data_IF_082930461770
#
_entry.id   IF_082930461770
#
_cell.length_a   1.000
_cell.length_b   1.000
_cell.length_c   1.000
_cell.angle_alpha   90.00
_cell.angle_beta   90.00
_cell.angle_gamma   90.00
#
_symmetry.space_group_name_H-M   'P 1'
#
loop_
_entity.id
_entity.type
_entity.pdbx_description
1 polymer ?
#
# COMPACT_ATOMS: atom_id res chain seq x y z
N UNK A 1 -14.35 28.69 11.22
CA UNK A 1 -14.93 28.84 11.23
C UNK A 1 -14.72 27.94 10.51
N UNK A 2 -14.44 28.11 10.63
CA UNK A 2 -14.45 27.57 10.43
C UNK A 2 -14.61 27.55 10.18
N UNK A 3 -14.11 27.55 9.98
CA UNK A 3 -14.15 27.11 9.53
C UNK A 3 -14.23 27.34 9.57
N UNK A 4 -13.70 27.12 9.33
CA UNK A 4 -13.16 27.08 9.09
C UNK A 4 -13.73 26.52 9.24
N UNK A 5 -13.39 26.76 9.03
CA UNK A 5 -13.85 26.43 8.73
C UNK A 5 -14.40 26.04 8.37
N UNK A 6 -13.81 26.53 8.10
CA UNK A 6 -14.30 25.99 7.91
C UNK A 6 -15.06 25.57 7.39
N UNK A 7 -15.01 25.35 6.81
CA UNK A 7 -15.68 24.62 6.13
C UNK A 7 -15.79 24.00 6.15
N UNK A 8 -15.55 23.93 6.02
CA UNK A 8 -16.38 23.09 6.36
C UNK A 8 -17.57 22.49 5.62
N UNK A 9 -18.07 22.51 5.49
CA UNK A 9 -18.87 22.19 5.10
C UNK A 9 -18.86 20.98 3.76
N UNK A 10 -17.68 20.47 3.45
CA UNK A 10 -17.96 19.82 2.55
C UNK A 10 -16.60 18.61 3.66
N UNK A 11 -17.41 18.44 4.84
CA UNK A 11 -17.53 17.21 5.42
C UNK A 11 -17.74 15.66 5.23
N UNK A 12 -16.70 14.95 4.90
CA UNK A 12 -17.73 13.84 4.23
C UNK A 12 -16.48 12.98 5.02
N UNK A 13 -17.11 11.46 5.08
CA UNK A 13 -16.33 10.52 6.24
C UNK A 13 -16.15 9.42 5.09
N UNK A 14 -14.53 8.83 5.16
CA UNK A 14 -14.82 7.49 4.41
C UNK A 14 -14.56 6.19 5.59
N UNK A 15 -15.31 5.29 5.06
CA UNK A 15 -14.78 3.88 6.04
C UNK A 15 -13.98 2.96 4.94
N UNK A 16 -12.86 1.66 5.10
CA UNK A 16 -12.03 1.32 4.61
C UNK A 16 -12.72 -0.32 5.11
N UNK A 17 -12.58 -0.93 4.04
CA UNK A 17 -13.49 -2.62 4.60
C UNK A 17 -12.66 -3.18 3.26
N UNK A 18 -12.89 -4.73 3.71
CA UNK A 18 -12.91 -5.57 2.38
C UNK A 18 -11.27 -5.87 2.25
N UNK A 19 -10.51 -5.49 3.26
CA UNK A 19 -8.91 -5.93 2.84
C UNK A 19 -8.55 -7.05 2.28
N UNK A 20 -8.27 -7.38 1.42
CA UNK A 20 -8.05 -8.76 0.78
C UNK A 20 -6.18 -8.49 0.08
N UNK A 21 -5.73 -9.49 0.35
CA UNK A 21 -4.28 -10.01 -0.05
C UNK A 21 -3.88 -10.95 -0.60
N UNK A 22 -2.94 -11.17 -1.80
CA UNK A 22 -2.44 -12.09 -2.74
C UNK A 22 -1.15 -11.78 -3.46
N UNK A 23 -0.46 -12.67 -3.68
CA UNK A 23 0.80 -13.13 -3.68
C UNK A 23 0.59 -14.00 -4.84
N UNK A 24 1.82 -13.71 -5.78
CA UNK A 24 2.00 -14.83 -6.69
C UNK A 24 3.44 -15.43 -6.62
N UNK A 25 4.50 -14.15 -6.02
CA UNK A 25 5.81 -14.67 -5.93
C UNK A 25 7.03 -13.86 -4.81
N UNK A 26 7.05 -14.66 -3.97
CA UNK A 26 8.05 -13.98 -3.05
C UNK A 26 9.38 -14.56 -3.14
N UNK A 27 10.24 -14.81 -3.92
CA UNK A 27 11.50 -15.12 -4.73
C UNK A 27 11.98 -14.05 -5.02
N UNK A 28 13.29 -14.32 -5.25
CA UNK A 28 13.85 -12.92 -5.51
C UNK A 28 14.02 -12.79 -7.30
N UNK A 29 13.37 -13.49 -7.99
CA UNK A 29 13.26 -13.33 -8.95
C UNK A 29 14.65 -13.33 -9.94
N UNK A 30 14.76 -12.51 -11.29
CA UNK A 30 16.18 -13.15 -12.05
C UNK A 30 16.83 -12.18 -11.44
N UNK A 31 18.44 -12.91 -11.83
CA UNK A 31 19.93 -11.79 -11.44
C UNK A 31 20.23 -10.80 -12.51
N UNK A 32 19.71 -11.59 -13.53
CA UNK A 32 19.87 -11.11 -14.82
C UNK A 32 20.21 -9.65 -14.98
N UNK A 33 20.96 -8.70 -15.32
CA UNK A 33 21.19 -7.56 -15.35
C UNK A 33 20.00 -7.19 -16.62
N UNK A 34 19.68 -5.82 -16.23
CA UNK A 34 18.42 -5.05 -16.92
C UNK A 34 18.75 -3.69 -16.86
N UNK A 35 17.97 -2.86 -17.32
CA UNK A 35 17.09 -1.46 -17.14
C UNK A 35 16.80 -1.11 -15.82
N UNK A 36 17.70 -0.69 -15.14
CA UNK A 36 16.77 -0.04 -13.70
C UNK A 36 17.08 -1.19 -12.79
N UNK A 37 18.05 -2.11 -13.11
CA UNK A 37 18.34 -3.24 -12.01
C UNK A 37 18.52 -4.70 -12.91
N UNK A 38 17.94 -5.50 -11.83
CA UNK A 38 17.25 -6.48 -12.27
C UNK A 38 16.43 -6.84 -12.83
N UNK A 39 16.40 -8.26 -13.88
CA UNK A 39 15.22 -8.26 -14.36
C UNK A 39 14.12 -9.38 -13.60
N UNK A 40 13.21 -8.42 -13.76
CA UNK A 40 11.66 -8.94 -12.97
C UNK A 40 11.92 -8.45 -11.59
N UNK A 41 12.94 -7.32 -11.35
CA UNK A 41 12.51 -6.59 -10.35
C UNK A 41 11.36 -5.53 -10.26
N UNK A 42 10.88 -5.06 -11.16
CA UNK A 42 9.48 -4.44 -11.23
C UNK A 42 8.28 -5.21 -11.32
N UNK A 43 8.33 -6.37 -11.67
CA UNK A 43 7.23 -7.42 -11.71
C UNK A 43 6.32 -7.37 -10.72
N UNK A 44 4.77 -7.11 -10.78
CA UNK A 44 3.80 -7.46 -10.10
C UNK A 44 4.02 -8.61 -9.83
N UNK A 45 3.83 -9.03 -8.35
CA UNK A 45 4.44 -10.37 -7.67
C UNK A 45 2.91 -10.40 -6.41
N UNK A 46 2.39 -9.15 -6.15
CA UNK A 46 1.65 -9.18 -4.87
C UNK A 46 0.14 -8.27 -5.26
N UNK A 47 -0.81 -8.29 -4.69
CA UNK A 47 -1.71 -7.17 -4.91
C UNK A 47 -2.74 -7.34 -3.79
N UNK A 48 -3.05 -6.34 -3.18
CA UNK A 48 -3.54 -5.44 -1.97
C UNK A 48 -5.06 -4.84 -2.78
N UNK A 49 -5.75 -5.24 -2.48
CA UNK A 49 -7.29 -4.44 -2.78
C UNK A 49 -8.14 -4.38 -1.31
N UNK A 50 -8.73 -3.12 -1.50
CA UNK A 50 -9.26 -2.76 -0.48
C UNK A 50 -10.95 -1.84 -0.89
N UNK A 51 -12.00 -1.77 -0.10
CA UNK A 51 -13.16 -1.21 -0.62
C UNK A 51 -13.13 0.43 0.19
N UNK A 52 -13.73 1.57 -0.51
CA UNK A 52 -13.86 2.41 0.21
C UNK A 52 -15.26 3.20 0.21
N UNK A 53 -15.85 3.57 1.07
CA UNK A 53 -16.58 4.13 1.46
C UNK A 53 -17.19 5.20 1.72
N UNK A 54 -17.81 6.07 0.95
CA UNK A 54 -18.11 7.84 1.80
C UNK A 54 -19.53 7.38 2.55
N UNK A 55 -19.28 7.59 3.53
CA UNK A 55 -20.36 7.44 4.61
C UNK A 55 -20.80 8.64 4.88
N UNK A 56 -20.24 9.79 4.32
CA UNK A 56 -21.12 11.28 4.51
C UNK A 56 -22.20 11.87 3.73
N UNK A 57 -22.76 12.92 3.89
CA UNK A 57 -23.75 13.20 3.07
C UNK A 57 -23.45 14.15 1.74
N UNK A 58 -22.11 14.38 1.66
CA UNK A 58 -21.78 15.04 0.77
C UNK A 58 -20.72 14.50 -0.28
N UNK A 59 -21.07 14.37 -1.44
CA UNK A 59 -19.37 14.02 -2.67
C UNK A 59 -18.08 14.51 -2.00
N UNK A 60 -16.75 13.47 -2.01
CA UNK A 60 -15.68 13.64 -1.63
C UNK A 60 -14.70 13.16 -2.06
N UNK A 61 -13.36 13.30 -1.93
CA UNK A 61 -11.96 12.25 -2.58
C UNK A 61 -11.40 12.21 -1.29
N UNK A 62 -10.69 10.75 -1.52
CA UNK A 62 -9.92 10.30 -0.56
C UNK A 62 -8.61 9.78 -1.39
N UNK A 63 -7.53 10.18 -0.95
CA UNK A 63 -6.31 8.98 -1.18
C UNK A 63 -5.85 8.07 -0.16
N UNK A 64 -6.13 6.66 -0.37
CA UNK A 64 -6.15 5.46 0.29
C UNK A 64 -4.65 5.58 0.20
N UNK A 65 -3.73 4.77 1.21
CA UNK A 65 -2.12 4.90 1.07
C UNK A 65 -2.58 3.25 1.38
N UNK A 66 -1.31 2.91 1.39
CA UNK A 66 -0.54 1.67 1.44
C UNK A 66 0.73 1.76 1.25
N UNK A 67 0.72 0.90 3.24
CA UNK A 67 2.22 0.70 3.50
C UNK A 67 2.88 -0.35 3.87
N UNK A 68 3.85 -0.96 3.49
CA UNK A 68 4.26 -2.49 3.46
C UNK A 68 5.62 -2.43 4.51
N UNK A 69 5.59 -3.42 5.70
CA UNK A 69 6.56 -3.65 6.82
C UNK A 69 7.17 -5.01 5.97
N UNK A 70 8.40 -5.34 5.91
CA UNK A 70 9.43 -6.41 5.60
C UNK A 70 9.33 -6.99 6.81
N UNK A 71 9.79 -8.32 6.22
CA UNK A 71 9.48 -9.64 7.71
C UNK A 71 10.65 -9.24 8.72
N UNK A 72 10.30 -9.93 9.84
CA UNK A 72 11.39 -9.69 11.10
C UNK A 72 13.25 -10.42 10.02
N UNK A 73 13.15 -11.02 9.26
CA UNK A 73 13.64 -11.82 8.74
C UNK A 73 15.16 -10.25 8.04
N UNK A 74 14.27 -9.40 7.84
CA UNK A 74 15.13 -8.18 6.94
C UNK A 74 16.25 -7.76 7.66
N UNK A 75 17.01 -7.33 7.54
CA UNK A 75 17.83 -6.32 8.32
C UNK A 75 16.99 -4.93 8.38
N UNK A 76 17.36 -3.63 9.63
CA UNK A 76 16.96 -2.69 10.15
C UNK A 76 16.21 -2.04 9.18
N UNK A 77 15.09 -1.89 8.97
CA UNK A 77 14.36 -1.08 8.09
C UNK A 77 13.10 -0.16 8.62
N UNK A 78 12.87 0.52 8.23
CA UNK A 78 11.61 1.28 8.84
C UNK A 78 10.33 0.51 8.90
N UNK A 79 9.70 0.83 9.95
CA UNK A 79 8.40 -0.09 10.30
C UNK A 79 7.36 -0.21 9.18
N UNK A 80 7.25 0.95 8.62
CA UNK A 80 5.96 1.06 7.65
C UNK A 80 6.64 1.91 6.63
N UNK A 81 6.74 1.47 4.86
CA UNK A 81 6.83 2.33 4.17
C UNK A 81 6.24 2.00 3.16
N UNK A 82 5.82 3.47 2.88
CA UNK A 82 5.09 4.39 1.71
C UNK A 82 5.17 3.37 0.21
N UNK A 83 4.35 2.58 -0.15
CA UNK A 83 4.40 1.78 -1.05
C UNK A 83 3.29 2.02 -2.74
N UNK A 84 2.54 2.62 -2.12
CA UNK A 84 1.62 2.71 -3.15
C UNK A 84 0.60 3.90 -2.21
N UNK A 85 -0.39 4.88 -3.68
CA UNK A 85 -1.46 5.55 -3.31
C UNK A 85 -2.68 4.99 -4.24
N UNK A 86 -3.99 5.47 -4.02
CA UNK A 86 -4.91 5.37 -5.26
C UNK A 86 -6.08 6.43 -4.39
N UNK A 87 -6.11 7.41 -5.58
CA UNK A 87 -7.30 8.39 -4.91
C UNK A 87 -8.51 8.09 -5.77
N UNK A 88 -9.63 7.87 -5.26
CA UNK A 88 -10.92 7.80 -5.31
C UNK A 88 -11.85 9.15 -5.23
N UNK A 89 -12.77 9.41 -6.29
CA UNK A 89 -14.18 10.47 -5.68
C UNK A 89 -15.32 9.76 -5.67
N UNK A 90 -15.71 9.91 -4.86
CA UNK A 90 -17.14 8.86 -4.26
C UNK A 90 -18.26 10.21 -4.08
N UNK A 91 -19.27 9.49 -4.59
CA UNK A 91 -20.71 10.44 -4.18
C UNK A 91 -21.22 9.93 -2.75
N UNK A 92 -21.98 11.00 -2.30
CA UNK A 92 -22.54 10.30 -1.05
C UNK A 92 -23.25 8.75 -0.78
N UNK A 93 -22.58 8.11 0.28
CA UNK A 93 -22.67 6.96 -0.04
C UNK A 93 -22.22 5.84 -0.93
N UNK A 94 -21.62 6.20 -1.96
CA UNK A 94 -20.71 4.96 -2.87
C UNK A 94 -19.67 4.65 -1.63
N UNK A 95 -19.35 3.54 -2.65
CA UNK A 95 -18.16 2.91 -2.53
C UNK A 95 -17.44 2.15 -3.91
N UNK A 96 -15.86 2.31 -3.79
CA UNK A 96 -15.31 1.78 -4.41
C UNK A 96 -14.09 1.32 -3.70
N UNK A 97 -13.32 -0.02 -4.83
CA UNK A 97 -12.38 -0.67 -4.66
C UNK A 97 -11.28 0.03 -5.33
N UNK A 98 -9.99 -0.19 -4.46
CA UNK A 98 -8.87 0.30 -4.88
C UNK A 98 -7.99 -0.85 -4.76
N UNK A 99 -7.39 -0.74 -5.75
CA UNK A 99 -6.11 -1.56 -6.22
C UNK A 99 -5.04 -1.33 -6.17
N UNK A 100 -3.90 -1.71 -5.27
CA UNK A 100 -2.10 -1.33 -5.06
C UNK A 100 -1.95 -3.04 -5.66
N UNK A 101 -0.77 -2.64 -6.52
CA UNK A 101 0.03 -3.35 -7.05
C UNK A 101 1.32 -3.38 -6.78
N UNK A 102 1.93 -4.49 -6.05
CA UNK A 102 3.16 -4.64 -5.42
C UNK A 102 4.13 -5.25 -6.12
N UNK A 103 5.17 -4.66 -6.26
CA UNK A 103 6.51 -5.05 -7.34
C UNK A 103 7.58 -5.80 -6.20
N UNK A 104 8.04 -6.29 -7.31
CA UNK A 104 9.24 -7.67 -6.11
C UNK A 104 10.27 -6.47 -5.89
N UNK A 105 10.37 -5.32 -6.23
CA UNK A 105 11.31 -4.09 -5.63
C UNK A 105 10.69 -3.86 -4.18
N UNK A 106 9.36 -4.01 -4.44
CA UNK A 106 8.64 -3.26 -3.50
C UNK A 106 8.93 -4.19 -1.82
N UNK A 107 8.69 -5.28 -2.32
CA UNK A 107 9.55 -6.46 -1.03
C UNK A 107 10.94 -6.72 -1.03
N UNK A 108 11.58 -5.89 -1.72
CA UNK A 108 13.10 -6.41 -1.66
C UNK A 108 14.06 -5.16 -0.57
N UNK A 109 14.89 -6.17 -0.06
CA UNK A 109 16.11 -4.96 0.39
C UNK A 109 17.23 -4.95 -0.18
N UNK A 110 18.22 -3.96 -0.63
CA UNK A 110 19.55 -4.61 -1.24
C UNK A 110 20.68 -4.64 -0.17
N UNK A 111 21.24 -6.14 -0.57
CA UNK A 111 21.75 -6.97 0.43
C UNK A 111 23.52 -5.80 0.04
N UNK A 112 24.27 -5.62 0.93
CA UNK A 112 25.31 -5.04 0.86
C UNK A 112 26.50 -6.49 0.01
N UNK A 113 26.48 -7.26 0.74
CA UNK A 113 27.31 -8.55 0.96
C UNK A 113 27.27 -8.98 -0.19
N UNK A 114 26.26 -9.34 -0.96
CA UNK A 114 26.09 -9.80 -2.28
C UNK A 114 26.14 -8.85 -3.69
N UNK A 115 25.72 -7.69 -3.31
CA UNK A 115 25.47 -6.59 -4.21
C UNK A 115 24.05 -6.47 -4.92
N UNK A 116 23.27 -7.24 -4.48
CA UNK A 116 21.77 -7.89 -4.75
C UNK A 116 20.74 -7.20 -3.85
N UNK A 117 19.14 -7.17 -4.83
CA UNK A 117 17.73 -7.14 -4.10
C UNK A 117 17.68 -8.38 -3.58
N UNK A 118 17.26 -8.34 -2.35
CA UNK A 118 16.82 -9.65 -1.82
C UNK A 118 15.63 -9.57 -1.40
N UNK A 119 14.89 -10.86 -1.54
CA UNK A 119 13.43 -10.51 -0.90
C UNK A 119 13.28 -11.53 0.48
N UNK A 120 13.11 -11.03 1.56
CA UNK A 120 13.44 -11.55 2.91
C UNK A 120 12.28 -12.37 2.97
N UNK A 121 12.84 -13.81 3.54
CA UNK A 121 11.50 -14.73 3.80
C UNK A 121 11.03 -14.06 5.20
N UNK A 122 9.32 -14.68 5.32
CA UNK A 122 8.57 -14.43 6.53
C UNK A 122 7.35 -13.67 5.68
N UNK A 123 6.44 -13.31 6.94
CA UNK A 123 5.43 -12.84 6.36
C UNK A 123 5.75 -11.01 6.57
N UNK A 124 5.45 -10.19 5.56
CA UNK A 124 4.93 -9.37 5.30
C UNK A 124 3.55 -8.60 5.51
N UNK A 125 3.74 -7.25 6.36
CA UNK A 125 2.34 -6.45 6.72
C UNK A 125 2.28 -5.58 6.00
N UNK A 126 0.72 -5.36 5.58
CA UNK A 126 0.26 -4.25 5.16
C UNK A 126 -0.37 -3.55 5.49
N UNK A 127 -0.63 -2.01 5.64
CA UNK A 127 -1.33 -0.99 6.32
C UNK A 127 -2.43 -0.34 5.04
N UNK A 128 -2.94 -0.32 5.09
CA UNK A 128 -4.26 0.74 4.70
C UNK A 128 -4.82 1.74 5.29
N UNK A 129 -4.74 2.91 4.69
CA UNK A 129 -5.02 4.20 5.54
C UNK A 129 -4.77 5.27 4.85
N UNK A 130 -5.32 6.40 5.46
CA UNK A 130 -5.62 7.68 4.96
C UNK A 130 -4.26 8.65 5.24
N UNK A 131 -3.18 7.84 6.35
CA UNK A 131 -2.01 8.42 6.44
C UNK A 131 -1.39 7.58 7.45
N UNK A 132 0.07 7.64 7.32
CA UNK A 132 0.72 6.57 8.30
C UNK A 132 0.32 7.03 9.65
N UNK A 133 -0.30 7.62 9.91
CA UNK A 133 -0.71 7.72 11.81
C UNK A 133 -2.32 7.51 11.27
N UNK A 134 -2.80 7.28 10.26
CA UNK A 134 -4.36 7.04 10.27
C UNK A 134 -4.53 5.43 9.46
N UNK A 135 -4.24 4.66 10.24
CA UNK A 135 -4.30 3.04 9.11
C UNK A 135 -5.72 2.65 9.94
N UNK A 136 -6.08 2.31 8.74
CA UNK A 136 -7.59 1.69 8.83
C UNK A 136 -7.86 -0.27 8.77
N UNK A 137 -6.94 -0.39 7.70
CA UNK A 137 -6.91 -1.91 7.55
C UNK A 137 -5.17 -2.33 7.43
N UNK A 138 -5.47 -3.43 8.29
CA UNK A 138 -4.22 -4.37 8.36
C UNK A 138 -4.59 -5.72 7.63
N UNK A 139 -3.07 -6.30 7.23
CA UNK A 139 -3.08 -7.38 6.66
C UNK A 139 -1.76 -7.83 6.66
N UNK A 140 -1.63 -9.37 6.20
CA UNK A 140 -0.46 -9.93 5.85
C UNK A 140 -0.52 -10.72 4.64
N UNK A 141 0.85 -11.24 4.30
CA UNK A 141 0.83 -12.50 3.00
C UNK A 141 2.48 -12.90 3.07
#
# INVERSE_FOLDING_TARGET
MKTLTDHPTAYTTFSYSALTTSYTDKTAGSTAPGPGGAVGLFDTVATVTAKITNNGTVTGAEVAQLYLGLPSSAPASPPKQLRGFQKVNLVAGASSTVTFDIRRKDLSYWDVASQAWKVPAGTFNVYVGASSRDVRLTGTF
#
